data_IF_932131030531
#
_entry.id   IF_932131030531
#
_cell.length_a   1.000
_cell.length_b   1.000
_cell.length_c   1.000
_cell.angle_alpha   90.00
_cell.angle_beta   90.00
_cell.angle_gamma   90.00
#
_symmetry.space_group_name_H-M   'P 1'
#
loop_
_entity.id
_entity.type
_entity.pdbx_description
1 polymer ?
#
# COMPACT_ATOMS: atom_id res chain seq x y z
N UNK A 1 -16.91 22.45 -9.77
CA UNK A 1 -15.48 23.40 -9.26
C UNK A 1 -14.11 22.88 -9.07
N UNK A 2 -14.06 21.81 -9.68
CA UNK A 2 -12.52 21.36 -9.42
C UNK A 2 -12.15 20.39 -10.59
N UNK A 3 -11.53 19.61 -11.69
CA UNK A 3 -11.23 19.39 -12.09
C UNK A 3 -10.65 17.93 -11.75
N UNK A 4 -11.21 16.75 -12.03
CA UNK A 4 -10.40 15.48 -11.50
C UNK A 4 -9.93 14.59 -12.62
N UNK A 5 -9.00 13.78 -11.84
CA UNK A 5 -7.81 13.21 -12.89
C UNK A 5 -7.78 11.39 -12.30
N UNK A 6 -7.47 10.40 -12.96
CA UNK A 6 -7.81 9.15 -12.70
C UNK A 6 -6.43 8.67 -13.69
N UNK A 7 -6.34 7.11 -13.45
CA UNK A 7 -5.15 6.49 -13.84
C UNK A 7 -4.15 7.09 -14.45
N UNK A 8 -3.62 7.80 -13.15
CA UNK A 8 -1.88 7.92 -13.55
C UNK A 8 -0.97 7.26 -13.78
N UNK A 9 -1.26 6.32 -12.78
CA UNK A 9 -0.27 4.98 -12.53
C UNK A 9 -0.79 4.14 -13.86
N UNK A 10 -1.97 3.99 -14.35
CA UNK A 10 -2.53 2.98 -15.05
C UNK A 10 -1.66 1.88 -16.29
N UNK A 11 -0.59 2.52 -16.34
CA UNK A 11 0.43 1.69 -17.08
C UNK A 11 1.53 1.80 -16.46
N UNK A 12 2.52 0.42 -16.49
CA UNK A 12 3.80 0.87 -16.07
C UNK A 12 4.78 1.89 -16.67
N UNK A 13 4.28 1.34 -17.89
CA UNK A 13 5.42 2.77 -18.86
C UNK A 13 5.33 4.03 -18.30
N UNK A 14 4.03 4.49 -18.09
CA UNK A 14 3.64 5.33 -17.90
C UNK A 14 3.72 6.37 -16.42
N UNK A 15 4.06 4.93 -15.69
CA UNK A 15 4.91 5.38 -14.10
C UNK A 15 5.91 4.91 -14.18
N UNK A 16 6.67 4.53 -15.00
CA UNK A 16 8.34 4.75 -15.28
C UNK A 16 8.92 5.93 -15.61
N UNK A 17 7.79 6.80 -16.95
CA UNK A 17 7.99 7.54 -17.34
C UNK A 17 7.44 8.88 -15.95
N UNK A 18 7.27 8.93 -15.29
CA UNK A 18 7.09 9.60 -14.28
C UNK A 18 7.59 9.82 -13.12
N UNK A 19 8.94 8.62 -13.21
CA UNK A 19 9.72 8.37 -12.08
C UNK A 19 11.19 8.56 -12.66
N UNK A 20 11.17 8.57 -14.11
CA UNK A 20 12.27 8.28 -14.75
C UNK A 20 13.55 8.55 -14.74
N UNK A 21 13.56 9.86 -13.32
CA UNK A 21 14.81 10.73 -12.90
C UNK A 21 15.35 10.51 -11.73
N UNK A 22 14.52 9.38 -10.95
CA UNK A 22 14.87 9.13 -9.31
C UNK A 22 14.68 7.55 -9.43
N UNK A 23 13.59 7.10 -10.44
CA UNK A 23 13.68 5.18 -10.09
C UNK A 23 14.84 4.46 -9.64
N UNK A 24 15.64 4.48 -10.36
CA UNK A 24 16.92 4.07 -10.18
C UNK A 24 18.15 4.05 -9.63
N UNK A 25 17.86 5.38 -8.66
CA UNK A 25 18.68 5.94 -7.68
C UNK A 25 17.60 5.57 -6.02
N UNK A 26 16.68 5.08 -5.93
CA UNK A 26 15.55 4.89 -5.10
C UNK A 26 15.51 3.41 -5.06
N UNK A 27 16.05 2.74 -6.35
CA UNK A 27 15.93 1.19 -6.39
C UNK A 27 17.68 0.95 -5.52
N UNK A 28 18.22 1.20 -5.99
CA UNK A 28 19.85 1.46 -4.75
C UNK A 28 19.87 1.62 -3.69
N UNK A 29 19.00 2.74 -3.21
CA UNK A 29 18.83 2.89 -1.85
C UNK A 29 18.07 2.01 -1.04
N UNK A 30 16.70 1.55 -1.96
CA UNK A 30 16.05 0.16 -1.10
C UNK A 30 17.19 -0.96 -1.23
N UNK A 31 17.73 -0.79 -2.02
CA UNK A 31 18.42 -2.35 -2.09
C UNK A 31 19.79 -2.56 -1.18
N UNK A 32 20.28 -0.82 -0.70
CA UNK A 32 21.44 -0.71 0.13
C UNK A 32 21.15 -0.66 1.60
N UNK A 33 19.40 -0.39 1.97
CA UNK A 33 19.00 -0.65 3.08
C UNK A 33 18.78 -1.94 3.26
N UNK A 34 18.38 -3.02 2.30
CA UNK A 34 18.10 -4.59 2.67
C UNK A 34 19.39 -4.93 2.59
N UNK A 35 20.69 -4.41 2.16
CA UNK A 35 21.91 -5.11 2.50
C UNK A 35 23.29 -4.15 2.18
N UNK A 36 23.00 -3.77 3.72
CA UNK A 36 24.43 -2.90 3.34
C UNK A 36 25.78 -2.96 3.31
N UNK A 37 26.20 -4.10 3.35
CA UNK A 37 27.60 -4.96 3.03
C UNK A 37 27.45 -4.43 1.10
N UNK A 38 26.76 -4.80 0.52
CA UNK A 38 27.06 -3.57 -0.75
C UNK A 38 27.68 -2.66 -0.89
N UNK A 39 27.40 -1.61 0.09
CA UNK A 39 27.42 -0.03 -0.34
C UNK A 39 29.50 -0.58 0.12
N UNK A 40 29.81 -1.60 0.90
CA UNK A 40 31.31 -1.10 1.21
C UNK A 40 32.00 -2.16 -0.20
N UNK A 41 31.50 -3.20 -1.50
CA UNK A 41 31.90 -3.75 -2.06
C UNK A 41 32.23 -2.71 -3.58
N UNK A 42 30.87 -1.82 -3.11
CA UNK A 42 31.00 -0.63 -4.77
C UNK A 42 31.03 0.57 -4.13
N UNK A 43 31.77 1.35 -4.00
CA UNK A 43 31.21 2.56 -3.18
C UNK A 43 31.00 3.95 -3.95
N UNK A 44 32.03 3.90 -5.18
CA UNK A 44 31.69 4.70 -6.17
C UNK A 44 30.10 4.62 -6.83
N UNK A 45 29.68 3.81 -7.20
CA UNK A 45 28.65 3.71 -7.79
C UNK A 45 27.61 4.31 -6.63
N UNK A 46 27.49 4.42 -5.24
CA UNK A 46 26.25 4.73 -4.69
C UNK A 46 26.84 6.01 -4.44
N UNK A 47 27.90 7.11 -4.98
CA UNK A 47 28.12 8.22 -4.79
C UNK A 47 27.37 9.12 -5.33
N UNK A 48 26.17 9.16 -5.53
CA UNK A 48 25.10 9.77 -6.34
C UNK A 48 23.95 9.84 -5.41
N UNK A 49 24.35 8.89 -4.45
CA UNK A 49 23.17 8.73 -3.64
C UNK A 49 22.85 10.11 -2.55
N UNK A 50 24.12 10.42 -1.98
CA UNK A 50 24.48 11.58 -1.67
C UNK A 50 23.30 12.96 -1.66
N UNK A 51 23.28 13.28 -2.80
CA UNK A 51 22.08 14.39 -3.62
C UNK A 51 21.04 13.85 -3.10
N UNK A 52 20.26 12.76 -3.30
CA UNK A 52 18.74 11.97 -3.35
C UNK A 52 18.90 12.09 -1.42
N UNK A 53 19.69 12.22 -0.81
CA UNK A 53 19.54 12.23 0.54
C UNK A 53 18.92 13.11 0.91
N UNK A 54 19.53 14.41 0.33
CA UNK A 54 18.77 16.03 0.33
C UNK A 54 17.58 15.92 0.53
N UNK A 55 16.74 15.48 -0.67
CA UNK A 55 15.74 15.76 -1.47
C UNK A 55 14.90 14.55 -0.41
N UNK A 56 15.45 13.44 0.31
CA UNK A 56 14.53 12.74 1.29
C UNK A 56 13.94 13.25 2.07
N UNK A 57 14.80 14.38 2.97
CA UNK A 57 14.39 14.80 4.36
C UNK A 57 12.88 15.42 4.48
N UNK A 58 11.64 15.63 4.92
CA UNK A 58 10.99 16.72 4.63
C UNK A 58 11.65 18.06 5.48
N UNK A 59 10.95 18.83 4.53
CA UNK A 59 11.15 20.33 4.69
C UNK A 59 9.83 20.74 5.51
N UNK A 60 9.75 21.44 6.70
CA UNK A 60 9.07 22.89 6.90
C UNK A 60 8.87 23.80 6.33
N UNK A 61 7.54 24.34 5.44
CA UNK A 61 7.99 25.71 5.06
C UNK A 61 6.34 26.25 5.40
N UNK A 62 6.66 26.87 6.02
CA UNK A 62 4.87 28.24 6.93
C UNK A 62 4.64 28.95 5.75
N UNK A 63 5.23 29.20 4.18
CA UNK A 63 5.19 30.23 3.66
C UNK A 63 3.58 29.66 2.50
N UNK A 64 3.53 28.53 2.71
CA UNK A 64 2.60 27.78 1.73
C UNK A 64 0.97 28.18 2.11
N UNK A 65 1.03 28.77 3.68
CA UNK A 65 0.03 28.09 3.93
C UNK A 65 -0.79 29.82 3.70
N UNK A 66 -0.44 30.90 2.91
CA UNK A 66 -1.22 31.22 2.59
C UNK A 66 -1.68 30.94 0.74
N UNK A 67 -1.15 29.71 0.47
CA UNK A 67 -2.02 29.26 -0.72
C UNK A 67 -3.07 28.52 -0.97
N UNK A 68 -3.27 28.39 0.36
CA UNK A 68 -4.68 27.26 0.37
C UNK A 68 -5.99 28.71 0.81
N UNK A 69 -6.90 27.60 0.15
CA UNK A 69 -8.40 28.26 0.18
C UNK A 69 -9.08 27.12 1.50
N UNK A 70 -10.45 27.94 1.95
CA UNK A 70 -11.09 26.76 2.77
C UNK A 70 -12.41 26.36 2.25
N UNK A 71 -12.91 24.89 2.31
CA UNK A 71 -14.00 24.59 1.45
C UNK A 71 -15.01 23.75 2.36
N UNK A 72 -16.14 23.09 1.88
CA UNK A 72 -16.88 21.91 2.78
C UNK A 72 -16.29 20.39 2.09
N UNK A 73 -17.02 19.50 2.55
CA UNK A 73 -16.53 17.99 2.45
C UNK A 73 -17.57 18.26 0.86
N UNK A 74 -19.15 18.83 1.11
CA UNK A 74 -19.85 18.59 -0.23
C UNK A 74 -19.82 19.77 -1.50
N UNK A 75 -18.97 20.60 -0.94
CA UNK A 75 -17.78 21.18 -2.30
C UNK A 75 -16.53 20.40 -3.47
N UNK A 76 -15.95 19.05 -2.61
CA UNK A 76 -15.10 18.43 -3.30
C UNK A 76 -15.58 17.66 -4.26
N UNK A 77 -15.11 16.84 -5.24
CA UNK A 77 -15.80 15.94 -5.99
C UNK A 77 -16.62 14.62 -5.44
N UNK A 78 -17.61 14.35 -5.31
CA UNK A 78 -18.48 13.57 -4.97
C UNK A 78 -18.35 12.25 -5.69
N UNK A 79 -17.16 11.96 -6.03
CA UNK A 79 -16.70 10.69 -7.20
C UNK A 79 -17.35 9.40 -6.24
N UNK A 80 -18.25 8.73 -7.41
CA UNK A 80 -18.71 7.15 -6.57
C UNK A 80 -18.63 6.23 -7.83
N UNK A 81 -17.94 5.53 -7.97
CA UNK A 81 -17.27 4.24 -8.67
C UNK A 81 -17.94 3.80 -8.99
N UNK A 82 -18.71 3.10 -8.03
CA UNK A 82 -19.53 1.88 -8.64
C UNK A 82 -21.42 2.00 -8.19
N UNK A 83 -22.49 1.45 -9.08
CA UNK A 83 -23.98 1.84 -8.85
C UNK A 83 -24.14 1.25 -7.48
N UNK A 84 -23.67 0.65 -6.20
CA UNK A 84 -23.96 0.37 -5.39
C UNK A 84 -23.42 0.99 -4.14
N UNK A 85 -22.30 1.69 -4.49
CA UNK A 85 -21.35 2.27 -3.21
C UNK A 85 -22.07 2.87 -2.54
N UNK A 86 -21.85 3.10 -0.91
CA UNK A 86 -22.67 3.87 -0.29
C UNK A 86 -22.63 5.00 -0.22
N UNK A 87 -21.75 6.26 -0.73
CA UNK A 87 -21.61 7.20 -0.68
C UNK A 87 -20.56 7.34 -1.80
N UNK A 88 -20.10 8.57 -1.57
CA UNK A 88 -18.49 9.21 -2.63
C UNK A 88 -17.79 8.63 -1.66
N UNK A 89 -16.12 8.53 -2.76
CA UNK A 89 -15.50 7.55 -1.79
C UNK A 89 -13.96 8.83 -2.33
N UNK A 90 -13.20 8.69 -1.55
CA UNK A 90 -11.56 9.28 -1.89
C UNK A 90 -10.90 8.16 -1.75
N UNK A 91 -10.28 7.37 -3.01
CA UNK A 91 -9.42 6.35 -3.28
C UNK A 91 -8.38 5.95 -3.28
N UNK A 92 -8.13 7.69 -3.59
CA UNK A 92 -5.89 7.77 -3.55
C UNK A 92 -5.65 8.66 -2.34
N UNK A 93 -6.29 8.65 -0.99
CA UNK A 93 -5.79 9.50 -0.02
C UNK A 93 -4.51 9.25 0.65
N UNK A 94 -4.32 10.53 1.19
CA UNK A 94 -2.95 10.05 1.40
C UNK A 94 -2.75 10.62 3.03
N UNK A 95 -3.43 9.36 4.01
CA UNK A 95 -3.51 9.36 5.51
C UNK A 95 -2.47 9.51 6.44
N UNK A 96 -2.58 10.78 7.02
CA UNK A 96 -1.62 11.38 7.89
C UNK A 96 -1.86 11.25 9.35
N UNK A 97 -0.99 10.66 10.41
CA UNK A 97 -0.82 10.58 11.64
C UNK A 97 0.15 10.77 12.19
N UNK A 98 0.27 11.52 13.31
CA UNK A 98 1.27 11.31 14.03
C UNK A 98 1.42 10.64 15.60
N UNK A 99 2.42 9.86 16.17
CA UNK A 99 2.56 9.41 17.19
C UNK A 99 2.19 10.35 18.70
N UNK A 100 1.01 9.97 19.27
CA UNK A 100 0.90 10.77 20.37
C UNK A 100 1.77 10.71 21.60
N UNK A 101 2.51 10.07 21.43
CA UNK A 101 3.52 9.60 22.93
C UNK A 101 4.90 10.62 22.36
N UNK A 102 5.00 10.81 20.31
CA UNK A 102 6.20 11.32 19.92
C UNK A 102 5.86 11.97 18.80
N UNK A 103 4.99 13.37 19.01
CA UNK A 103 5.11 14.04 17.93
C UNK A 103 6.18 14.38 16.86
N UNK A 104 5.53 14.50 15.54
CA UNK A 104 6.40 15.15 14.60
C UNK A 104 6.51 14.63 13.11
N UNK A 105 6.39 15.40 12.46
CA UNK A 105 6.32 13.92 10.76
C UNK A 105 7.95 13.45 10.42
N UNK A 106 8.43 12.74 11.60
CA UNK A 106 9.51 11.89 11.58
C UNK A 106 8.91 10.51 12.14
N UNK A 107 7.73 10.70 13.13
CA UNK A 107 7.55 9.16 13.61
C UNK A 107 5.87 9.73 13.38
N UNK A 108 5.81 10.02 12.11
CA UNK A 108 4.48 9.52 11.18
C UNK A 108 4.14 8.63 10.71
N UNK A 109 3.09 7.99 10.56
CA UNK A 109 2.74 7.01 9.50
C UNK A 109 2.04 8.27 8.12
N UNK A 110 2.25 7.63 7.11
CA UNK A 110 1.33 8.05 6.09
C UNK A 110 0.67 6.74 4.68
N UNK A 111 -0.41 6.61 4.99
CA UNK A 111 -1.13 5.74 4.89
C UNK A 111 -2.17 6.14 4.12
N UNK A 112 -2.39 5.09 2.30
CA UNK A 112 -3.78 4.74 1.72
C UNK A 112 -4.73 4.14 2.56
N UNK A 113 -5.60 5.02 2.99
CA UNK A 113 -6.84 4.48 3.64
C UNK A 113 -8.39 4.76 2.72
N UNK A 114 -8.77 4.29 2.43
CA UNK A 114 -10.83 4.76 1.73
C UNK A 114 -11.02 5.67 2.68
N UNK A 115 -11.78 6.63 1.78
CA UNK A 115 -12.44 7.55 2.86
C UNK A 115 -14.01 7.43 2.75
N UNK A 116 -14.79 7.66 3.12
CA UNK A 116 -16.19 8.16 2.90
C UNK A 116 -16.41 8.95 2.95
N UNK A 117 -16.95 10.15 1.99
CA UNK A 117 -17.04 11.79 2.46
C UNK A 117 -18.71 11.47 2.16
N UNK A 118 -19.89 10.98 2.09
CA UNK A 118 -21.15 11.46 2.33
C UNK A 118 -22.02 9.83 2.24
N UNK A 119 -22.96 9.76 2.51
CA UNK A 119 -23.96 8.62 2.80
C UNK A 119 -23.77 7.87 4.06
N UNK A 120 -24.79 6.94 3.78
CA UNK A 120 -24.65 6.51 5.63
C UNK A 120 -25.08 7.11 6.48
N UNK A 121 -24.96 7.40 7.80
CA UNK A 121 -25.07 7.95 8.91
C UNK A 121 -24.30 9.00 9.35
N UNK A 122 -23.15 9.29 8.21
CA UNK A 122 -22.45 10.85 8.34
C UNK A 122 -23.05 12.02 8.06
N UNK A 123 -22.90 13.09 9.53
CA UNK A 123 -23.08 14.04 9.39
C UNK A 123 -22.57 15.04 8.29
N UNK A 124 -23.21 15.10 7.08
CA UNK A 124 -22.77 15.87 6.11
C UNK A 124 -21.80 17.39 6.74
N UNK A 125 -20.94 17.85 5.82
CA UNK A 125 -19.95 18.63 6.16
C UNK A 125 -19.18 18.10 7.26
N UNK A 126 -19.38 17.21 8.39
CA UNK A 126 -19.26 16.97 10.02
C UNK A 126 -18.33 16.29 10.36
N UNK A 127 -19.20 14.78 9.03
CA UNK A 127 -17.95 13.68 9.40
C UNK A 127 -18.07 12.91 8.38
N UNK A 128 -16.77 12.07 8.69
CA UNK A 128 -16.22 11.04 7.19
C UNK A 128 -16.37 10.16 7.86
N UNK A 129 -16.26 8.67 7.32
CA UNK A 129 -15.84 7.74 7.43
C UNK A 129 -14.94 7.17 6.77
N UNK A 130 -13.49 6.71 8.05
CA UNK A 130 -12.03 6.42 7.68
C UNK A 130 -12.04 5.04 7.82
N UNK A 131 -11.29 4.41 6.70
CA UNK A 131 -11.38 2.93 6.46
C UNK A 131 -10.06 2.34 6.46
N UNK A 132 -9.82 1.94 7.92
CA UNK A 132 -8.49 1.40 7.92
C UNK A 132 -7.97 -0.06 8.71
N UNK A 133 -7.53 -0.81 7.78
CA UNK A 133 -7.65 -2.97 8.02
C UNK A 133 -6.76 -2.53 9.70
N UNK A 134 -6.51 -3.57 9.79
CA UNK A 134 -5.46 -4.13 10.95
C UNK A 134 -3.99 -4.46 10.15
N UNK A 135 -3.00 -4.57 11.00
CA UNK A 135 -1.50 -4.16 10.80
C UNK A 135 -0.94 -2.67 10.25
N UNK A 136 -1.81 -1.78 9.96
CA UNK A 136 -1.17 -0.32 9.85
C UNK A 136 -0.77 0.85 10.53
N UNK A 137 0.21 1.42 9.97
CA UNK A 137 0.52 2.33 10.92
C UNK A 137 -0.20 2.94 11.60
N UNK A 138 -1.35 3.46 11.30
CA UNK A 138 -2.54 4.16 12.09
C UNK A 138 -2.68 3.74 12.91
N UNK A 139 -3.12 2.27 13.28
CA UNK A 139 -3.26 1.15 13.95
C UNK A 139 -2.98 1.50 15.23
N UNK A 140 -1.75 1.57 15.13
CA UNK A 140 -0.40 1.55 16.73
C UNK A 140 -0.88 3.30 17.36
N UNK A 141 -0.99 4.12 16.40
CA UNK A 141 -1.47 5.73 17.08
C UNK A 141 -2.47 5.59 16.94
N UNK A 142 -3.69 4.89 16.81
CA UNK A 142 -4.95 5.14 17.41
C UNK A 142 -5.42 4.43 18.69
N UNK A 143 -4.46 3.22 18.61
CA UNK A 143 -4.47 2.31 20.37
C UNK A 143 -4.15 3.44 21.18
N UNK A 144 -2.57 4.06 21.26
CA UNK A 144 -1.82 5.20 22.35
C UNK A 144 -2.64 6.03 22.48
N UNK A 145 -3.56 6.80 21.64
CA UNK A 145 -4.53 7.74 21.31
C UNK A 145 -6.09 7.28 22.35
N UNK A 146 -6.53 6.37 22.21
CA UNK A 146 -7.46 5.36 22.85
C UNK A 146 -7.35 4.87 23.99
N UNK A 147 -5.81 4.74 24.40
CA UNK A 147 -5.03 4.51 26.03
C UNK A 147 -5.04 5.70 26.90
N UNK A 148 -5.04 6.68 25.84
CA UNK A 148 -5.22 7.69 26.64
C UNK A 148 -6.66 8.97 26.88
N UNK A 149 -7.56 8.30 26.10
CA UNK A 149 -9.00 8.99 26.18
C UNK A 149 -8.61 10.18 25.32
N UNK A 150 -7.96 10.24 24.58
CA UNK A 150 -7.58 11.31 23.54
C UNK A 150 -7.83 11.45 22.20
N UNK A 151 -8.48 12.07 21.73
CA UNK A 151 -8.78 12.52 19.87
C UNK A 151 -7.43 12.06 19.35
N UNK A 152 -7.63 11.11 18.10
CA UNK A 152 -6.05 11.29 17.15
C UNK A 152 -6.31 12.29 16.30
N UNK A 153 -5.50 13.46 16.01
CA UNK A 153 -5.26 13.95 14.78
C UNK A 153 -4.85 13.12 13.55
N UNK A 154 -5.56 13.72 12.54
CA UNK A 154 -5.56 13.11 11.06
C UNK A 154 -5.50 14.15 10.34
N UNK A 155 -4.76 14.31 9.43
CA UNK A 155 -4.93 14.94 8.06
C UNK A 155 -4.88 14.07 6.90
N UNK A 156 -5.60 14.35 5.75
CA UNK A 156 -6.12 13.46 4.12
C UNK A 156 -5.47 14.22 3.37
N UNK A 157 -4.67 14.40 2.98
CA UNK A 157 -4.05 14.78 1.78
C UNK A 157 -4.31 13.92 0.40
N UNK A 158 -5.00 15.10 -0.83
CA UNK A 158 -5.24 14.29 -2.05
C UNK A 158 -4.82 15.08 -2.71
N UNK A 159 -4.35 14.41 -3.99
CA UNK A 159 -3.38 15.28 -4.83
C UNK A 159 -1.85 15.66 -4.75
N UNK A 160 -1.18 16.71 -5.18
CA UNK A 160 0.51 16.62 -5.15
C UNK A 160 0.67 15.95 -5.90
N UNK A 161 2.19 16.08 -5.78
CA UNK A 161 3.27 14.82 -6.54
C UNK A 161 2.92 13.27 -6.51
N UNK A 162 3.21 13.07 -7.75
CA UNK A 162 2.66 11.75 -8.00
C UNK A 162 3.70 9.94 -6.84
N UNK A 163 4.52 11.09 -6.57
CA UNK A 163 5.57 10.58 -5.35
C UNK A 163 4.55 10.31 -3.90
N UNK A 164 4.01 11.37 -3.63
CA UNK A 164 3.14 10.83 -2.03
C UNK A 164 2.27 9.84 -2.31
N UNK A 165 1.15 9.67 -3.30
CA UNK A 165 0.43 8.46 -2.77
C UNK A 165 0.45 7.09 -3.06
N UNK A 166 1.96 7.15 -4.39
CA UNK A 166 2.69 6.25 -3.60
C UNK A 166 3.53 5.90 -2.95
N UNK A 167 4.33 6.66 -1.94
CA UNK A 167 5.07 6.62 -0.95
C UNK A 167 3.49 5.90 -0.02
N UNK A 168 2.91 6.74 0.15
CA UNK A 168 1.56 5.88 0.83
C UNK A 168 0.98 4.41 0.79
N UNK A 169 1.08 4.17 0.33
CA UNK A 169 1.15 2.44 -0.20
C UNK A 169 2.26 1.50 -0.28
N UNK A 170 3.30 2.24 -0.01
CA UNK A 170 4.50 1.42 -0.39
C UNK A 170 4.82 0.38 1.31
N UNK A 171 5.35 -1.01 0.86
CA UNK A 171 5.21 -1.58 2.36
C UNK A 171 6.97 -1.30 2.87
N UNK A 172 6.70 0.13 3.21
CA UNK A 172 8.33 0.40 3.50
C UNK A 172 9.08 -0.29 4.98
N UNK A 173 9.92 -0.69 5.26
CA UNK A 173 10.83 -1.20 5.92
C UNK A 173 10.94 -0.22 7.30
N UNK A 174 10.85 -0.90 8.58
CA UNK A 174 10.37 -0.40 10.14
C UNK A 174 11.54 0.84 9.93
N UNK A 175 11.06 2.47 10.58
CA UNK A 175 12.32 2.92 10.34
C UNK A 175 12.57 4.00 9.18
N UNK A 176 12.02 3.44 8.30
CA UNK A 176 11.95 4.40 6.90
C UNK A 176 10.42 5.38 6.56
N UNK A 177 10.50 6.58 6.84
CA UNK A 177 9.16 6.89 6.90
C UNK A 177 8.85 7.04 5.48
N UNK A 178 7.85 6.94 5.46
CA UNK A 178 6.77 7.07 3.80
C UNK A 178 7.07 8.37 3.30
N UNK A 179 7.06 9.74 4.16
CA UNK A 179 7.64 11.11 3.65
C UNK A 179 9.26 11.15 3.27
N UNK A 180 9.94 10.13 3.53
CA UNK A 180 11.38 10.07 3.43
C UNK A 180 11.59 9.64 1.75
N UNK A 181 10.92 8.82 1.63
CA UNK A 181 10.98 7.80 0.64
C UNK A 181 10.02 8.77 -0.53
N UNK A 182 8.68 9.23 -0.29
CA UNK A 182 8.46 10.16 -0.90
C UNK A 182 9.24 11.38 -1.21
N UNK A 183 9.96 11.82 -0.64
CA UNK A 183 10.91 13.08 -1.26
C UNK A 183 12.04 12.57 -1.92
N UNK A 184 12.53 11.82 -1.56
CA UNK A 184 13.77 10.38 -2.33
C UNK A 184 13.36 10.46 -3.99
N UNK A 185 11.90 9.57 -4.12
CA UNK A 185 10.89 9.40 -5.27
C UNK A 185 10.91 10.17 -6.07
N UNK A 186 9.92 11.23 -5.70
CA UNK A 186 9.93 12.99 -6.47
C UNK A 186 11.22 13.53 -6.50
N UNK A 187 12.25 12.63 -6.23
CA UNK A 187 13.35 14.72 -6.52
C UNK A 187 13.51 15.58 -6.03
N UNK A 188 12.53 15.75 -4.86
CA UNK A 188 12.06 16.67 -3.98
C UNK A 188 11.36 16.26 -2.52
N UNK A 189 11.99 17.36 -1.67
CA UNK A 189 11.79 17.27 -0.46
C UNK A 189 9.96 17.62 -0.16
N UNK A 190 9.57 16.33 0.47
CA UNK A 190 8.05 16.61 1.19
C UNK A 190 7.80 17.89 1.81
N UNK A 191 7.26 18.38 1.83
CA UNK A 191 6.86 19.49 1.99
C UNK A 191 5.70 20.06 3.27
N UNK A 192 5.69 20.30 4.25
CA UNK A 192 4.41 20.37 5.27
C UNK A 192 4.75 22.30 6.23
N UNK A 193 3.71 21.86 7.04
CA UNK A 193 3.47 23.38 7.72
C UNK A 193 2.34 22.49 9.04
N UNK A 194 2.35 23.38 10.06
CA UNK A 194 1.30 23.07 10.97
C UNK A 194 0.39 24.18 10.99
N UNK A 195 -1.16 23.96 10.49
CA UNK A 195 -1.87 25.07 10.59
C UNK A 195 -2.40 25.42 12.27
N UNK A 196 -3.44 26.28 12.59
CA UNK A 196 -3.63 27.09 13.40
C UNK A 196 -3.78 26.13 14.82
N UNK A 197 -4.81 24.71 14.26
CA UNK A 197 -5.45 23.76 15.41
C UNK A 197 -4.36 22.48 15.30
N UNK A 198 -2.83 23.15 15.00
CA UNK A 198 -2.08 22.08 15.28
C UNK A 198 -1.78 20.76 14.37
N UNK A 199 -2.68 20.46 13.49
CA UNK A 199 -3.14 19.77 12.35
C UNK A 199 -1.63 19.86 11.07
N UNK A 200 -1.03 18.98 10.62
CA UNK A 200 0.39 18.67 9.79
C UNK A 200 -0.59 18.65 8.16
N UNK A 201 -0.08 19.95 7.27
CA UNK A 201 -0.57 20.05 6.38
C UNK A 201 0.61 19.36 5.83
N UNK A 202 0.42 18.72 3.80
CA UNK A 202 0.76 18.70 3.25
C UNK A 202 1.20 20.12 2.61
N UNK A 203 1.81 20.81 1.96
CA UNK A 203 2.50 22.04 1.26
C UNK A 203 2.33 21.55 -0.07
N UNK A 204 2.34 20.46 -0.35
CA UNK A 204 2.30 19.95 -1.91
C UNK A 204 1.02 19.40 -2.31
N UNK A 205 0.22 18.83 -1.44
CA UNK A 205 -1.14 18.45 -1.89
C UNK A 205 -1.75 19.37 -1.90
N UNK A 206 -2.96 19.40 -3.15
CA UNK A 206 -4.13 19.95 -3.94
C UNK A 206 -5.18 20.24 -3.01
N UNK A 207 -5.84 19.12 -2.35
CA UNK A 207 -6.49 18.79 -1.10
C UNK A 207 -6.27 18.67 0.41
N UNK A 208 -6.47 18.82 1.72
CA UNK A 208 -6.17 18.69 2.86
C UNK A 208 -7.67 18.49 3.33
N UNK A 209 -8.22 17.50 4.02
CA UNK A 209 -8.85 17.24 5.30
C UNK A 209 -8.52 17.16 6.37
N UNK A 210 -8.30 17.89 7.40
CA UNK A 210 -8.26 18.07 8.82
C UNK A 210 -9.27 17.32 9.15
N UNK A 211 -9.05 17.05 10.73
CA UNK A 211 -10.36 16.39 11.75
C UNK A 211 -9.50 15.36 12.65
N UNK A 212 -10.70 14.75 14.04
CA UNK A 212 -10.55 14.49 15.04
C UNK A 212 -11.02 12.94 14.75
N UNK A 213 -10.40 11.63 15.60
CA UNK A 213 -10.90 10.64 15.63
C UNK A 213 -11.41 9.84 16.77
N UNK A 214 -12.32 9.83 17.70
CA UNK A 214 -12.28 9.96 18.99
C UNK A 214 -12.52 8.02 19.33
N UNK A 215 -11.96 7.74 20.51
CA UNK A 215 -12.21 6.63 20.79
C UNK A 215 -13.71 5.72 20.40
N UNK A 216 -13.86 4.93 20.29
CA UNK A 216 -15.11 4.27 20.01
C UNK A 216 -16.31 5.03 19.54
N UNK A 217 -15.79 5.81 18.87
CA UNK A 217 -16.70 6.50 17.62
C UNK A 217 -16.40 6.15 16.48
N UNK A 218 -17.45 4.69 15.80
CA UNK A 218 -17.89 4.11 14.45
C UNK A 218 -19.15 4.57 14.13
N UNK A 219 -19.05 4.44 12.80
CA UNK A 219 -20.00 4.41 12.15
C UNK A 219 -20.43 3.28 10.49
N UNK A 220 -21.71 3.33 10.06
CA UNK A 220 -21.27 2.56 9.14
C UNK A 220 -20.54 2.85 7.94
N UNK A 221 -19.48 2.18 7.31
CA UNK A 221 -19.06 2.51 5.96
C UNK A 221 -19.43 1.77 4.99
N UNK A 222 -19.55 1.91 3.61
CA UNK A 222 -19.55 0.87 2.55
C UNK A 222 -21.15 0.99 2.07
N UNK A 223 -21.68 0.12 1.82
CA UNK A 223 -20.94 -0.75 0.51
C UNK A 223 -20.34 -0.12 -0.15
N UNK A 224 -18.87 -0.75 -0.93
CA UNK A 224 -17.82 -0.57 -1.35
C UNK A 224 -17.78 -1.50 -2.57
N UNK A 225 -17.13 -1.34 -3.95
CA UNK A 225 -16.54 -1.82 -4.89
C UNK A 225 -14.86 -2.14 -4.50
N UNK A 226 -14.93 -3.35 -4.06
CA UNK A 226 -13.26 -3.88 -3.81
C UNK A 226 -12.90 -4.38 -5.05
N UNK A 227 -11.46 -4.85 -4.83
CA UNK A 227 -10.27 -4.80 -5.93
C UNK A 227 -10.26 -6.25 -6.33
N UNK A 228 -11.78 -7.18 -5.53
CA UNK A 228 -11.94 -8.57 -5.80
C UNK A 228 -13.01 -8.32 -7.32
N UNK A 229 -13.55 -7.22 -7.13
CA UNK A 229 -14.47 -7.18 -8.31
C UNK A 229 -16.01 -7.18 -7.54
N UNK A 230 -15.94 -7.59 -6.24
CA UNK A 230 -17.10 -7.86 -5.69
C UNK A 230 -17.64 -6.97 -4.34
N UNK A 231 -18.53 -6.11 -4.10
CA UNK A 231 -18.76 -5.46 -2.85
C UNK A 231 -19.02 -5.68 -1.94
N UNK A 232 -17.34 -5.02 -1.07
CA UNK A 232 -17.46 -5.20 0.34
C UNK A 232 -18.61 -4.58 1.19
N UNK A 233 -18.66 -5.54 2.18
CA UNK A 233 -19.98 -5.41 2.79
C UNK A 233 -20.56 -4.19 3.65
N UNK A 234 -21.42 -3.18 4.30
CA UNK A 234 -21.28 -2.21 5.80
C UNK A 234 -21.03 -2.83 6.25
N UNK A 235 -20.18 -2.36 7.24
CA UNK A 235 -19.44 -2.47 8.82
C UNK A 235 -19.13 -1.63 9.16
N UNK A 236 -19.27 -1.24 10.56
CA UNK A 236 -18.66 -0.08 11.37
C UNK A 236 -17.15 0.28 11.61
N UNK A 237 -16.99 1.51 10.70
CA UNK A 237 -15.28 1.93 10.70
C UNK A 237 -15.23 3.76 11.87
N UNK A 238 -13.81 3.63 12.05
CA UNK A 238 -13.91 5.14 12.29
C UNK A 238 -14.46 5.96 11.74
N UNK A 239 -15.63 7.44 12.40
CA UNK A 239 -15.75 8.15 11.95
C UNK A 239 -14.64 9.37 12.41
N UNK A 240 -13.99 9.92 11.57
CA UNK A 240 -13.74 11.50 11.79
C UNK A 240 -14.06 12.57 11.75
N UNK A 241 -14.55 13.31 12.93
CA UNK A 241 -15.11 14.72 12.90
C UNK A 241 -13.83 15.62 11.86
N UNK A 242 -14.77 16.43 10.86
CA UNK A 242 -13.77 17.19 10.52
C UNK A 242 -13.89 18.65 10.63
N UNK A 243 -12.42 18.81 10.93
CA UNK A 243 -12.44 20.33 11.33
C UNK A 243 -12.45 21.45 10.08
N UNK A 244 -11.50 20.97 9.15
CA UNK A 244 -11.08 21.90 7.49
C UNK A 244 -10.67 21.35 6.75
N UNK A 245 -11.55 21.90 5.52
CA UNK A 245 -11.53 21.40 4.46
C UNK A 245 -10.42 22.50 3.65
N UNK A 246 -9.24 22.27 2.99
CA UNK A 246 -8.98 23.07 2.47
C UNK A 246 -7.92 22.45 0.80
N UNK A 247 -7.62 24.04 -0.16
CA UNK A 247 -7.61 23.57 -1.27
C UNK A 247 -6.32 24.23 -2.01
N UNK A 248 -6.00 24.45 -2.83
CA UNK A 248 -5.34 24.68 -3.97
C UNK A 248 -5.69 25.82 -4.70
N UNK A 249 -5.65 26.74 -5.10
CA UNK A 249 -6.16 27.13 -6.13
C UNK A 249 -5.79 26.33 -7.53
N UNK A 250 -7.04 26.35 -8.58
CA UNK A 250 -6.67 25.32 -9.67
C UNK A 250 -6.45 23.74 -9.53
N UNK A 251 -6.28 23.56 -8.00
CA UNK A 251 -6.30 21.97 -7.49
C UNK A 251 -7.05 21.29 -8.26
N UNK A 252 -6.24 19.81 -8.54
CA UNK A 252 -6.79 19.03 -9.15
C UNK A 252 -7.05 17.49 -8.43
N UNK A 253 -8.32 17.01 -8.71
CA UNK A 253 -8.80 15.44 -7.36
C UNK A 253 -8.02 14.60 -8.10
N UNK A 254 -7.07 13.51 -7.42
CA UNK A 254 -6.60 12.83 -8.29
C UNK A 254 -7.46 11.18 -7.42
N UNK A 255 -7.75 10.49 -8.35
CA UNK A 255 -9.12 9.88 -7.99
C UNK A 255 -8.36 8.07 -8.89
N UNK A 256 -8.58 7.19 -8.62
CA UNK A 256 -8.47 5.99 -9.08
C UNK A 256 -9.93 5.17 -8.97
N UNK A 257 -10.28 4.40 -9.90
CA UNK A 257 -11.24 2.96 -9.84
C UNK A 257 -10.50 2.09 -9.40
N UNK A 258 -10.90 1.64 -8.31
CA UNK A 258 -10.95 0.36 -7.49
C UNK A 258 -11.85 -0.58 -8.24
N UNK A 259 -11.77 -2.30 -8.17
CA UNK A 259 -12.77 -3.08 -8.97
C UNK A 259 -12.27 -4.20 -9.59
N UNK A 260 -12.73 -5.29 -10.27
CA UNK A 260 -12.37 -6.13 -10.44
C UNK A 260 -11.19 -5.80 -11.99
N UNK A 261 -9.80 -6.44 -11.41
CA UNK A 261 -8.60 -6.46 -12.04
C UNK A 261 -8.76 -6.76 -13.37
N UNK A 262 -7.92 -6.32 -14.60
CA UNK A 262 -6.94 -5.24 -13.84
C UNK A 262 -7.41 -3.59 -13.75
N UNK A 263 -7.00 -3.20 -12.91
CA UNK A 263 -6.83 -1.72 -12.59
C UNK A 263 -5.91 -0.89 -12.58
N UNK A 264 -6.05 0.26 -11.98
CA UNK A 264 -4.78 1.11 -12.00
C UNK A 264 -3.77 0.57 -10.74
N UNK A 265 -4.74 -0.15 -9.52
CA UNK A 265 -3.84 -0.77 -8.61
C UNK A 265 -2.74 -1.60 -8.84
N UNK A 266 -3.03 -2.87 -10.45
CA UNK A 266 -1.94 -3.82 -10.60
C UNK A 266 -0.99 -3.13 -11.04
N UNK A 267 -0.69 -2.16 -12.05
CA UNK A 267 0.23 -1.17 -12.44
C UNK A 267 1.02 -0.51 -11.24
N UNK A 268 0.34 -0.04 -10.24
CA UNK A 268 1.25 0.41 -8.84
C UNK A 268 1.71 -0.79 -8.00
N UNK A 269 1.22 -2.26 -7.98
CA UNK A 269 1.83 -3.67 -7.69
C UNK A 269 2.93 -4.24 -8.31
N UNK A 270 3.05 -3.97 -9.83
CA UNK A 270 4.13 -3.98 -10.96
C UNK A 270 5.05 -3.28 -10.16
N UNK A 271 4.67 -1.59 -9.87
CA UNK A 271 5.57 -0.89 -9.68
C UNK A 271 6.02 -0.62 -8.28
N UNK A 272 5.81 -1.10 -7.46
CA UNK A 272 6.40 -1.55 -5.94
C UNK A 272 6.76 -2.72 -6.34
N UNK A 273 6.86 -4.02 -6.95
CA UNK A 273 7.60 -4.89 -6.85
C UNK A 273 8.80 -4.67 -7.58
N UNK A 274 9.00 -3.60 -8.49
CA UNK A 274 10.28 -3.55 -9.40
C UNK A 274 11.10 -2.84 -8.38
N UNK A 275 10.42 -1.54 -7.53
CA UNK A 275 11.18 -0.69 -6.67
C UNK A 275 11.92 -1.31 -5.65
N UNK A 276 10.83 -2.53 -4.86
CA UNK A 276 11.39 -3.49 -3.75
C UNK A 276 12.47 -4.41 -3.88
N UNK A 277 12.42 -5.11 -5.42
CA UNK A 277 12.40 -6.37 -5.81
C UNK A 277 12.08 -7.72 -5.24
N UNK A 278 12.44 -8.75 -5.75
CA UNK A 278 12.01 -9.93 -5.11
C UNK A 278 12.64 -10.12 -3.59
N UNK A 279 12.34 -9.66 -3.03
CA UNK A 279 12.93 -9.94 -1.30
C UNK A 279 12.32 -11.41 -0.71
N UNK A 280 11.29 -11.47 -1.16
CA UNK A 280 10.32 -12.74 -0.91
C UNK A 280 11.19 -14.18 -1.19
N UNK A 281 11.45 -14.29 -2.09
CA UNK A 281 12.65 -15.98 -2.63
C UNK A 281 13.92 -16.25 -1.93
N UNK A 282 14.74 -14.62 -1.47
CA UNK A 282 15.68 -14.66 -0.84
C UNK A 282 15.92 -14.66 0.68
N UNK A 283 14.51 -14.52 1.76
CA UNK A 283 14.04 -15.48 3.22
C UNK A 283 13.52 -15.93 2.91
N UNK A 284 12.82 -17.38 2.01
CA UNK A 284 12.38 -18.23 2.57
C UNK A 284 13.24 -19.43 1.35
N UNK A 285 14.41 -20.06 1.79
CA UNK A 285 15.46 -21.24 1.65
C UNK A 285 14.38 -22.17 0.83
N UNK A 286 14.86 -22.47 -0.33
CA UNK A 286 14.40 -23.16 -1.03
C UNK A 286 13.21 -22.90 -2.04
N UNK A 287 12.80 -21.85 -1.54
CA UNK A 287 12.21 -21.05 -2.76
C UNK A 287 12.51 -20.46 -3.51
N UNK A 288 11.86 -20.52 -5.41
CA UNK A 288 13.01 -20.34 -6.00
C UNK A 288 11.67 -18.91 -6.67
N UNK A 289 10.27 -19.41 -6.80
CA UNK A 289 9.52 -17.89 -7.23
C UNK A 289 8.48 -18.35 -6.77
N UNK A 290 7.74 -16.99 -6.47
CA UNK A 290 6.59 -16.51 -6.51
C UNK A 290 5.58 -16.15 -6.94
N UNK A 291 4.67 -16.25 -7.25
CA UNK A 291 3.88 -15.10 -8.40
C UNK A 291 2.41 -15.05 -7.16
N UNK A 292 1.81 -13.82 -7.36
CA UNK A 292 0.46 -13.08 -6.92
C UNK A 292 -0.31 -13.61 -8.02
N UNK A 293 -1.09 -13.89 -8.46
CA UNK A 293 -1.95 -14.11 -9.43
C UNK A 293 -3.10 -13.19 -9.47
N UNK A 294 -3.08 -12.10 -10.22
CA UNK A 294 -3.17 -10.30 -10.16
C UNK A 294 -4.88 -10.72 -10.93
N UNK A 295 -5.34 -11.93 -12.12
CA UNK A 295 -6.46 -11.92 -11.72
C UNK A 295 -7.07 -12.49 -10.63
N UNK A 296 -7.23 -12.92 -10.29
CA UNK A 296 -7.90 -13.82 -8.73
C UNK A 296 -7.60 -12.73 -7.41
N UNK A 297 -7.47 -11.10 -7.94
CA UNK A 297 -7.37 -10.12 -6.89
C UNK A 297 -5.92 -10.40 -6.14
N UNK A 298 -4.77 -10.12 -6.42
CA UNK A 298 -3.63 -10.57 -6.81
C UNK A 298 -2.81 -11.68 -5.35
N UNK A 299 -3.84 -11.69 -4.22
CA UNK A 299 -3.16 -12.17 -2.82
C UNK A 299 -4.10 -13.50 -2.65
N UNK A 300 -5.39 -13.54 -3.33
CA UNK A 300 -5.82 -14.86 -2.67
C UNK A 300 -5.46 -16.09 -3.07
N UNK A 301 -4.48 -15.97 -4.40
CA UNK A 301 -4.35 -17.10 -5.13
C UNK A 301 -2.63 -16.95 -5.48
N UNK A 302 -1.80 -17.68 -4.86
CA UNK A 302 -0.30 -17.84 -5.12
C UNK A 302 -0.15 -19.11 -5.79
N UNK A 303 0.84 -18.84 -6.68
CA UNK A 303 1.98 -19.92 -7.44
C UNK A 303 3.06 -19.95 -7.03
N UNK A 304 4.02 -21.10 -6.87
CA UNK A 304 5.48 -21.12 -5.97
C UNK A 304 6.01 -22.37 -6.83
N UNK A 305 7.46 -21.51 -6.66
CA UNK A 305 8.16 -22.86 -7.41
C UNK A 305 9.26 -23.61 -5.80
N UNK A 306 9.52 -23.96 -5.73
CA UNK A 306 10.31 -24.87 -4.33
C UNK A 306 11.26 -25.72 -5.33
N UNK A 307 12.37 -26.09 -4.11
CA UNK A 307 13.27 -27.33 -4.17
C UNK A 307 12.81 -28.25 -3.45
N UNK A 308 13.40 -29.25 -3.42
CA UNK A 308 14.00 -30.77 -2.75
C UNK A 308 15.15 -30.03 -2.71
N UNK A 309 16.37 -30.07 -1.49
CA UNK A 309 17.68 -29.82 -1.38
C UNK A 309 18.27 -30.69 -0.36
N UNK A 310 17.63 -31.10 -0.23
CA UNK A 310 18.18 -32.35 1.44
C UNK A 310 18.31 -33.48 1.20
N UNK A 311 17.61 -34.11 -0.20
CA UNK A 311 17.46 -35.76 -0.71
C UNK A 311 17.82 -35.95 -2.16
N UNK A 312 19.23 -35.67 -2.41
CA UNK A 312 19.65 -35.76 -3.61
C UNK A 312 19.78 -37.03 -4.44
N UNK A 313 19.85 -38.51 -2.91
CA UNK A 313 20.28 -39.32 -3.26
C UNK A 313 18.93 -40.33 -3.55
N UNK A 314 17.64 -39.79 -3.25
CA UNK A 314 16.15 -40.77 -3.08
C UNK A 314 15.77 -40.59 -4.76
N UNK A 315 15.45 -41.99 -5.38
CA UNK A 315 15.11 -42.27 -6.66
C UNK A 315 13.62 -41.83 -6.49
N UNK A 316 12.74 -42.48 -5.72
CA UNK A 316 11.24 -41.67 -5.42
C UNK A 316 11.22 -40.42 -5.18
N UNK A 317 11.27 -39.51 -6.01
CA UNK A 317 10.66 -38.06 -5.49
C UNK A 317 9.41 -38.36 -4.52
N UNK A 318 9.23 -37.73 -3.54
CA UNK A 318 7.85 -37.56 -2.94
C UNK A 318 8.14 -36.04 -2.09
N UNK A 319 7.12 -35.06 -1.74
CA UNK A 319 6.80 -33.74 -1.39
C UNK A 319 7.67 -34.01 0.00
N UNK A 320 8.97 -33.19 0.65
CA UNK A 320 9.50 -33.08 1.79
C UNK A 320 9.38 -31.42 2.14
N UNK A 321 10.75 -30.94 1.65
CA UNK A 321 10.36 -29.48 1.68
C UNK A 321 9.50 -28.59 1.17
N UNK A 322 9.22 -28.92 -0.03
CA UNK A 322 7.96 -28.54 -0.63
C UNK A 322 6.86 -27.89 0.38
N UNK A 323 6.38 -29.30 1.31
CA UNK A 323 5.61 -28.78 1.81
C UNK A 323 5.66 -27.84 3.35
N UNK A 324 7.34 -28.05 3.91
CA UNK A 324 7.89 -26.57 4.71
C UNK A 324 7.79 -25.46 3.97
N UNK A 325 8.18 -25.35 2.62
CA UNK A 325 7.99 -24.40 1.96
C UNK A 325 6.76 -23.55 2.21
N UNK A 326 5.48 -24.59 1.28
CA UNK A 326 4.57 -23.82 1.46
C UNK A 326 3.70 -23.17 2.96
N UNK A 327 4.24 -24.01 3.85
CA UNK A 327 3.64 -23.48 4.83
C UNK A 327 4.86 -22.00 5.58
N UNK A 328 6.40 -22.22 5.00
CA UNK A 328 6.50 -20.64 5.31
C UNK A 328 5.95 -19.66 4.37
N UNK A 329 5.45 -20.06 3.18
CA UNK A 329 4.76 -19.04 2.46
C UNK A 329 3.46 -18.66 2.90
N UNK A 330 2.54 -19.40 3.93
CA UNK A 330 1.46 -19.03 4.13
C UNK A 330 1.57 -18.46 5.65
N UNK A 331 2.68 -18.26 6.17
CA UNK A 331 2.88 -17.82 7.20
C UNK A 331 3.74 -16.58 7.69
N UNK A 332 3.78 -15.57 6.17
CA UNK A 332 4.83 -14.92 5.79
C UNK A 332 4.20 -13.36 5.20
N UNK A 333 4.35 -12.96 6.32
CA UNK A 333 4.17 -11.13 5.89
C UNK A 333 2.93 -10.55 4.85
N UNK A 334 2.61 -10.53 3.80
CA UNK A 334 1.22 -10.46 3.08
C UNK A 334 1.56 -11.50 2.35
N UNK A 335 2.04 -12.57 2.05
CA UNK A 335 1.75 -13.78 1.90
C UNK A 335 0.77 -14.92 2.48
N UNK A 336 0.20 -14.51 3.65
CA UNK A 336 -0.47 -15.19 4.72
C UNK A 336 -1.39 -14.83 4.29
N UNK A 337 -2.14 -13.62 3.99
CA UNK A 337 -3.37 -13.32 3.32
C UNK A 337 -3.50 -14.70 1.94
N UNK A 338 -3.23 -15.65 1.51
CA UNK A 338 -3.53 -16.24 0.79
C UNK A 338 -4.08 -17.49 0.82
N UNK A 339 -5.79 -17.36 0.12
CA UNK A 339 -6.44 -18.75 0.53
C UNK A 339 -5.95 -19.95 -0.39
N UNK A 340 -5.30 -19.76 -1.32
CA UNK A 340 -4.87 -20.88 -2.31
C UNK A 340 -3.21 -20.77 -2.58
N UNK A 341 -2.74 -21.92 -2.11
CA UNK A 341 -1.00 -21.89 -3.01
C UNK A 341 -1.10 -23.19 -3.67
N UNK A 342 -0.73 -22.70 -5.05
CA UNK A 342 0.14 -24.00 -5.52
C UNK A 342 1.18 -24.21 -5.50
N UNK A 343 2.20 -25.47 -5.72
CA UNK A 343 3.25 -25.24 -5.14
C UNK A 343 3.81 -26.02 -6.17
N UNK A 344 4.70 -25.86 -6.99
CA UNK A 344 5.52 -27.25 -7.92
C UNK A 344 6.89 -27.04 -7.39
N UNK A 345 7.73 -28.34 -7.41
CA UNK A 345 8.83 -28.51 -7.11
C UNK A 345 10.10 -28.26 -8.90
N UNK A 346 11.15 -27.46 -8.74
CA UNK A 346 11.62 -27.00 -9.56
C UNK A 346 12.10 -28.10 -10.66
N UNK A 347 12.58 -29.57 -10.03
CA UNK A 347 13.08 -30.94 -10.30
C UNK A 347 12.37 -31.34 -11.49
N UNK A 348 10.77 -30.88 -11.58
CA UNK A 348 10.06 -30.97 -12.42
C UNK A 348 9.93 -31.05 -13.36
N UNK A 349 10.51 -29.61 -13.67
CA UNK A 349 10.61 -28.50 -14.60
C UNK A 349 11.57 -27.48 -13.96
N UNK A 350 12.92 -27.38 -14.59
CA UNK A 350 13.45 -26.25 -14.43
C UNK A 350 13.00 -24.97 -15.34
N UNK A 351 12.31 -24.98 -16.49
CA UNK A 351 11.84 -23.86 -16.89
C UNK A 351 10.51 -23.49 -17.08
N UNK A 352 9.96 -24.19 -16.07
CA UNK A 352 8.74 -23.77 -15.42
C UNK A 352 8.82 -22.69 -14.68
N UNK A 353 7.85 -21.45 -15.11
CA UNK A 353 7.65 -20.64 -13.96
C UNK A 353 6.23 -20.27 -13.68
N UNK A 354 6.05 -19.57 -13.04
CA UNK A 354 4.78 -19.58 -12.20
C UNK A 354 4.13 -17.60 -13.03
N UNK A 355 4.98 -16.90 -13.67
CA UNK A 355 3.76 -16.00 -14.80
C UNK A 355 3.53 -16.24 -15.82
N UNK A 356 4.21 -17.90 -16.58
CA UNK A 356 3.00 -18.21 -17.35
C UNK A 356 1.95 -19.11 -16.94
N UNK A 357 0.67 -18.48 -16.22
CA UNK A 357 -0.35 -19.06 -15.55
C UNK A 357 -0.29 -20.09 -16.25
N UNK A 358 -0.95 -20.31 -17.38
CA UNK A 358 -1.58 -21.66 -18.25
C UNK A 358 -0.73 -22.60 -18.10
N UNK A 359 0.64 -22.36 -18.54
CA UNK A 359 1.51 -23.34 -18.60
C UNK A 359 2.14 -23.72 -17.10
N UNK A 360 2.06 -23.30 -16.05
CA UNK A 360 2.07 -23.21 -14.98
C UNK A 360 0.94 -24.63 -14.36
N UNK A 361 -0.38 -24.13 -14.54
CA UNK A 361 -1.60 -24.72 -13.92
C UNK A 361 -1.86 -26.24 -14.88
N UNK A 362 -1.29 -25.92 -16.59
CA UNK A 362 -1.28 -27.37 -16.71
C UNK A 362 -0.27 -28.10 -16.14
N UNK A 363 1.33 -27.72 -15.77
CA UNK A 363 2.36 -28.66 -15.34
C UNK A 363 1.60 -29.11 -13.88
N UNK A 364 0.81 -28.37 -13.12
CA UNK A 364 0.39 -28.34 -11.91
C UNK A 364 -0.87 -29.86 -11.82
N UNK A 365 -2.11 -29.44 -12.70
CA UNK A 365 -2.87 -30.51 -12.80
C UNK A 365 -2.77 -31.78 -13.61
N UNK A 366 -1.59 -31.87 -14.70
CA UNK A 366 -1.12 -33.22 -15.55
C UNK A 366 -0.53 -33.89 -13.87
N UNK A 367 -0.04 -33.74 -12.92
CA UNK A 367 0.50 -34.46 -12.01
C UNK A 367 -0.32 -34.70 -10.33
N UNK A 368 -0.74 -33.95 -9.97
CA UNK A 368 -1.83 -33.12 -8.47
C UNK A 368 -2.64 -34.92 -8.56
N UNK A 369 -1.94 -35.24 -7.64
CA UNK A 369 -2.62 -36.66 -6.80
C UNK A 369 -4.15 -35.95 -5.48
N UNK A 370 -5.00 -35.69 -5.80
CA UNK A 370 -5.89 -35.14 -5.36
C UNK A 370 -6.13 -35.92 -3.77
N UNK A 371 -5.56 -37.37 -3.30
CA UNK A 371 -5.49 -38.02 -2.26
C UNK A 371 -4.65 -37.48 -1.13
N UNK A 372 -3.43 -36.78 -1.91
CA UNK A 372 -2.02 -36.76 -0.91
C UNK A 372 -1.78 -35.07 -1.09
N UNK A 373 -1.69 -34.29 -2.50
CA UNK A 373 -1.27 -33.70 -2.36
C UNK A 373 -2.00 -32.62 -1.96
N UNK A 374 -3.73 -32.60 -1.71
CA UNK A 374 -4.39 -31.48 -1.47
C UNK A 374 -4.26 -31.46 0.44
N UNK A 375 -3.68 -30.10 0.72
CA UNK A 375 -4.07 -29.83 1.90
C UNK A 375 -4.98 -28.84 2.55
N UNK A 376 -5.33 -28.88 3.40
CA UNK A 376 -6.45 -27.82 4.27
C UNK A 376 -6.18 -27.47 5.35
N UNK A 377 -5.94 -25.97 5.44
CA UNK A 377 -5.61 -25.22 7.30
C UNK A 377 -6.75 -24.82 7.24
N UNK A 378 -7.62 -24.91 8.61
CA UNK A 378 -8.53 -24.82 9.30
C UNK A 378 -8.80 -24.03 10.22
N UNK A 379 -9.22 -22.89 10.80
CA UNK A 379 -9.38 -22.07 11.67
C UNK A 379 -8.28 -20.92 11.85
N UNK A 380 -7.75 -20.78 10.92
CA UNK A 380 -6.48 -19.80 10.18
C UNK A 380 -7.24 -18.44 10.34
N UNK A 381 -6.08 -17.46 11.26
CA UNK A 381 -6.74 -16.10 11.38
C UNK A 381 -6.45 -15.55 9.64
N UNK A 382 -6.50 -15.38 8.84
CA UNK A 382 -6.84 -15.16 7.53
C UNK A 382 -7.48 -13.84 7.51
N UNK A 383 -8.63 -14.13 7.65
CA UNK A 383 -9.59 -13.23 7.86
C UNK A 383 -9.81 -11.92 9.21
#
# INVERSE_FOLDING_TARGET
>A
KFPAVSNLFGTLERSKFMFRDSLAKVEQLVALRSDPIKALKNPLKYSSSALTALSALPLKQSLFKNTFEKTTISALPQIVNWPMDGGPFVTMPQVFTEDIDKPGVMNSNLGMYRIQLAGNDYIADKEIGLHYQIHRGIGVHQTKANAKGQPLKVSIFVGGPPSHPLAAVMPLPEGLSELTFAGALGNRRFRYFYDEEGFCISADADFVITGTVYPQENKPEGPFGDHLGYYSLTHPFPLMKVHNVYHKKDAIWSFTVVGRPPQEDTSFGALIHEITGSAIPQEISGLKEVNAVDAAGVHPLLFAIGSERYTPYLKDRKPQEILTIANHILGKNQLSLAKYLFIAAREDNEKLSTNHIQEFLQHMLERIDLKKDLHFHTNTTID
#
